data_IF_331947273343
#
_entry.id   IF_331947273343
#
_cell.length_a   1.000
_cell.length_b   1.000
_cell.length_c   1.000
_cell.angle_alpha   90.00
_cell.angle_beta   90.00
_cell.angle_gamma   90.00
#
_symmetry.space_group_name_H-M   'P 1'
#
loop_
_entity.id
_entity.type
_entity.pdbx_description
1 polymer ?
#
# COMPACT_ATOMS: atom_id res chain seq x y z
N UNK A 1 -18.23 -10.84 -3.85
CA UNK A 1 -18.28 -9.37 -3.15
C UNK A 1 -17.12 -8.75 -2.40
N UNK A 2 -16.32 -9.60 -2.07
CA UNK A 2 -14.90 -8.63 -1.14
C UNK A 2 -13.99 -8.35 -2.03
N UNK A 3 -13.42 -9.10 -3.51
CA UNK A 3 -12.68 -8.69 -4.36
C UNK A 3 -12.72 -6.80 -4.74
N UNK A 4 -14.02 -6.36 -4.84
CA UNK A 4 -14.29 -5.02 -5.61
C UNK A 4 -14.33 -4.17 -4.57
N UNK A 5 -14.67 -4.53 -3.40
CA UNK A 5 -14.55 -3.87 -1.95
C UNK A 5 -13.20 -3.23 -2.10
N UNK A 6 -12.42 -4.36 -1.58
CA UNK A 6 -11.02 -4.70 -1.33
C UNK A 6 -10.35 -3.87 -2.42
N UNK A 7 -10.53 -3.86 -3.45
CA UNK A 7 -9.96 -2.92 -4.85
C UNK A 7 -10.44 -1.96 -4.65
N UNK A 8 -11.42 -1.12 -4.37
CA UNK A 8 -11.56 0.03 -3.91
C UNK A 8 -11.33 0.64 -2.91
N UNK A 9 -11.41 -0.03 -1.93
CA UNK A 9 -10.41 0.57 -0.59
C UNK A 9 -9.24 0.43 -0.57
N UNK A 10 -8.41 0.03 -1.23
CA UNK A 10 -7.12 -0.10 -1.80
C UNK A 10 -6.52 0.79 -2.36
N UNK A 11 -7.35 1.30 -3.43
CA UNK A 11 -7.11 2.05 -4.26
C UNK A 11 -7.36 3.50 -3.85
N UNK A 12 -8.55 3.82 -3.02
CA UNK A 12 -9.15 5.20 -2.04
C UNK A 12 -8.22 5.41 -1.25
N UNK A 13 -7.59 4.11 -0.57
CA UNK A 13 -6.56 4.45 0.69
C UNK A 13 -5.27 4.82 -0.09
N UNK A 14 -4.49 4.35 -1.02
CA UNK A 14 -3.65 4.89 -2.01
C UNK A 14 -3.53 6.46 -2.21
N UNK A 15 -4.41 6.79 -2.72
CA UNK A 15 -4.90 8.43 -3.36
C UNK A 15 -5.48 9.28 -2.14
N UNK A 16 -5.93 8.61 -0.81
CA UNK A 16 -6.14 9.60 0.13
C UNK A 16 -4.35 9.58 0.63
N UNK A 17 -3.46 8.66 0.72
CA UNK A 17 -2.21 9.00 1.40
C UNK A 17 -1.20 9.87 0.04
N UNK A 18 -1.32 10.13 -1.12
CA UNK A 18 -1.10 10.95 -2.11
C UNK A 18 -1.90 12.37 -1.62
N UNK A 19 -2.88 12.50 -1.77
CA UNK A 19 -3.34 14.00 -1.09
C UNK A 19 -2.88 14.39 0.21
N UNK A 20 -2.60 13.41 1.38
CA UNK A 20 -2.14 13.70 2.79
C UNK A 20 -0.48 14.34 2.70
N UNK A 21 0.14 13.30 1.90
CA UNK A 21 1.83 13.05 1.97
C UNK A 21 2.22 14.22 0.81
N UNK A 22 3.11 15.18 0.50
CA UNK A 22 3.93 16.06 -0.11
C UNK A 22 4.62 14.64 -1.01
N UNK A 23 5.34 13.66 -0.76
CA UNK A 23 6.43 13.40 -1.33
C UNK A 23 5.86 12.20 -1.65
N UNK A 24 4.36 11.96 -1.93
CA UNK A 24 4.18 11.24 -2.74
C UNK A 24 3.27 11.91 -4.20
N UNK A 25 3.77 11.30 -5.50
CA UNK A 25 3.55 12.15 -6.52
C UNK A 25 2.43 11.28 -6.93
N UNK A 26 1.44 11.59 -7.98
CA UNK A 26 -0.07 10.42 -8.59
C UNK A 26 0.25 11.04 -10.18
N UNK A 27 0.62 10.71 -11.01
CA UNK A 27 0.48 11.60 -12.19
C UNK A 27 -0.90 10.79 -12.95
N UNK A 28 -1.91 11.86 -12.44
CA UNK A 28 -3.61 11.30 -13.02
C UNK A 28 -3.68 11.15 -14.64
N UNK A 29 -2.84 11.56 -15.26
CA UNK A 29 -2.72 11.63 -16.88
C UNK A 29 -4.51 12.19 -17.39
N UNK A 30 -4.45 11.63 -18.63
CA UNK A 30 -6.09 11.42 -19.18
C UNK A 30 -6.42 10.55 -18.56
N UNK A 31 -5.65 8.94 -18.51
CA UNK A 31 -5.96 7.87 -18.05
C UNK A 31 -6.78 7.84 -17.07
N UNK A 32 -8.24 7.66 -16.55
CA UNK A 32 -8.63 7.51 -15.46
C UNK A 32 -8.95 5.58 -14.88
N UNK A 33 -8.18 5.09 -15.41
CA UNK A 33 -8.32 3.86 -14.79
C UNK A 33 -6.78 3.43 -14.08
N UNK A 34 -6.12 4.43 -14.42
CA UNK A 34 -4.57 4.24 -13.14
C UNK A 34 -4.51 4.02 -12.33
N UNK A 35 -5.28 4.43 -11.10
CA UNK A 35 -5.66 4.67 -10.14
C UNK A 35 -6.25 3.44 -9.83
N UNK A 36 -7.06 2.57 -10.60
CA UNK A 36 -7.93 1.56 -10.40
C UNK A 36 -6.67 0.00 -10.51
N UNK A 37 -5.73 0.28 -11.52
CA UNK A 37 -4.87 0.20 -11.87
C UNK A 37 -3.90 -0.49 -10.76
N UNK A 38 -3.53 1.03 -9.86
CA UNK A 38 -2.79 0.89 -8.79
C UNK A 38 -3.52 -0.02 -7.57
N UNK A 39 -4.47 0.20 -7.39
CA UNK A 39 -5.68 -0.54 -6.02
C UNK A 39 -5.17 -2.04 -6.43
N UNK A 40 -5.32 -2.42 -7.63
CA UNK A 40 -5.52 -3.94 -7.94
C UNK A 40 -3.91 -4.48 -7.79
N UNK A 41 -3.10 -3.71 -8.18
CA UNK A 41 -1.53 -4.08 -8.16
C UNK A 41 -1.36 -3.85 -6.55
N UNK A 42 -1.95 -2.99 -5.71
CA UNK A 42 -1.75 -3.37 -4.70
C UNK A 42 -2.48 -4.37 -4.15
N UNK A 43 -3.31 -4.90 -4.30
CA UNK A 43 -4.22 -5.93 -3.93
C UNK A 43 -3.79 -7.26 -4.01
N UNK A 44 -3.05 -7.38 -5.26
CA UNK A 44 -1.99 -8.72 -5.28
C UNK A 44 -0.82 -8.59 -4.67
N UNK A 45 0.09 -7.10 -4.48
CA UNK A 45 1.08 -7.83 -3.58
C UNK A 45 0.82 -8.02 -2.41
N UNK A 46 -0.28 -7.53 -1.83
CA UNK A 46 -1.27 -7.98 -0.60
C UNK A 46 -1.23 -9.53 -0.68
N UNK A 47 -1.80 -9.93 -1.24
CA UNK A 47 -2.26 -11.35 -1.53
C UNK A 47 -1.03 -12.48 -1.18
N UNK A 48 -0.20 -12.00 -2.61
CA UNK A 48 0.54 -13.11 -2.60
C UNK A 48 2.17 -12.33 -2.03
N UNK A 49 2.94 -11.60 -1.85
CA UNK A 49 3.52 -10.93 -2.16
C UNK A 49 4.07 -11.24 -0.42
N UNK A 50 3.16 -10.28 -0.03
CA UNK A 50 3.27 -9.87 1.72
C UNK A 50 3.24 -11.35 2.72
N UNK A 51 2.87 -12.13 2.52
CA UNK A 51 2.44 -13.74 2.85
C UNK A 51 4.10 -13.64 3.05
N UNK A 52 4.59 -14.06 1.33
CA UNK A 52 5.95 -15.02 1.36
C UNK A 52 6.96 -13.61 1.98
N UNK A 53 6.90 -12.60 2.19
CA UNK A 53 7.79 -11.91 2.99
C UNK A 53 7.86 -11.95 4.55
N UNK A 54 6.50 -11.88 4.95
CA UNK A 54 6.26 -12.38 5.99
C UNK A 54 6.51 -13.77 6.67
N UNK A 55 6.23 -14.48 6.18
CA UNK A 55 6.70 -16.02 6.64
C UNK A 55 8.23 -15.90 6.59
N UNK A 56 9.06 -15.38 5.79
CA UNK A 56 10.52 -15.55 5.71
C UNK A 56 11.09 -14.36 6.98
N UNK A 57 10.26 -13.43 7.55
CA UNK A 57 10.52 -12.48 8.12
C UNK A 57 9.68 -12.93 9.52
N UNK A 58 9.62 -13.81 9.67
CA UNK A 58 9.20 -14.43 11.06
C UNK A 58 9.88 -14.17 12.16
N UNK A 59 11.12 -14.89 11.87
CA UNK A 59 12.22 -15.46 13.43
C UNK A 59 12.47 -13.69 13.52
N UNK A 60 13.19 -12.59 12.47
CA UNK A 60 13.29 -11.52 12.46
C UNK A 60 12.06 -10.60 13.10
N UNK A 61 11.13 -10.92 13.03
CA UNK A 61 9.95 -10.25 13.18
C UNK A 61 9.50 -10.70 14.93
N UNK A 62 9.92 -11.66 15.17
CA UNK A 62 9.81 -12.43 16.61
C UNK A 62 11.09 -11.25 17.72
N UNK A 63 12.16 -11.21 16.73
CA UNK A 63 13.53 -10.56 17.61
C UNK A 63 13.30 -9.36 17.82
N UNK A 64 12.67 -8.49 16.78
CA UNK A 64 12.47 -7.20 17.08
C UNK A 64 11.02 -6.73 17.67
N UNK A 65 10.18 -7.64 17.93
CA UNK A 65 9.00 -7.09 18.47
C UNK A 65 7.94 -6.74 17.32
N UNK A 66 8.14 -7.26 16.50
CA UNK A 66 6.82 -6.50 15.90
C UNK A 66 7.18 -5.64 14.93
N UNK A 67 8.39 -4.84 14.72
CA UNK A 67 9.15 -4.03 14.22
C UNK A 67 9.55 -4.03 12.71
N UNK A 68 9.61 -4.78 12.11
CA UNK A 68 9.90 -5.71 11.00
C UNK A 68 8.28 -5.85 10.16
N UNK A 69 7.21 -5.82 10.96
CA UNK A 69 6.15 -5.59 10.23
C UNK A 69 6.16 -4.22 9.75
N UNK A 70 6.23 -3.23 10.16
CA UNK A 70 6.18 -1.98 9.21
C UNK A 70 7.18 -1.88 8.31
N UNK A 71 8.45 -2.66 8.68
CA UNK A 71 9.72 -2.66 7.40
C UNK A 71 8.98 -3.13 5.87
N UNK A 72 7.97 -4.29 6.01
CA UNK A 72 7.02 -4.85 5.56
C UNK A 72 5.91 -3.97 4.70
N UNK A 73 5.01 -3.22 5.69
CA UNK A 73 4.36 -2.45 4.81
C UNK A 73 5.01 -1.44 3.99
N UNK A 74 6.03 -0.73 4.77
CA UNK A 74 6.90 0.09 3.69
C UNK A 74 7.45 -0.13 2.63
N UNK A 75 7.84 -1.42 2.72
CA UNK A 75 8.41 -2.27 0.99
C UNK A 75 7.37 -2.92 0.02
N UNK A 76 6.52 -3.11 0.87
CA UNK A 76 5.11 -3.48 -0.03
C UNK A 76 4.93 -1.85 -0.88
N UNK A 77 4.73 -0.93 -0.37
CA UNK A 77 4.57 -0.15 -0.87
C UNK A 77 5.08 0.86 -2.05
N UNK A 78 6.61 0.59 -2.05
CA UNK A 78 8.14 0.67 -2.16
C UNK A 78 7.70 -0.31 -3.73
N UNK A 79 7.65 -1.58 -3.56
CA UNK A 79 7.42 -2.42 -4.99
C UNK A 79 6.39 -2.08 -5.38
N UNK A 80 5.12 -1.39 -5.09
CA UNK A 80 4.09 -0.39 -5.52
C UNK A 80 4.53 0.61 -6.50
N UNK A 81 5.14 1.24 -5.93
CA UNK A 81 6.20 2.40 -6.52
C UNK A 81 6.62 1.86 -7.92
N UNK A 82 7.88 0.83 -7.60
CA UNK A 82 8.60 0.24 -8.34
C UNK A 82 7.28 -0.74 -9.32
N UNK A 83 6.64 -1.19 -9.81
CA UNK A 83 5.79 -1.85 -10.35
C UNK A 83 4.95 -0.82 -11.52
N UNK A 84 4.31 0.50 -10.38
CA UNK A 84 4.02 1.66 -11.08
C UNK A 84 4.87 2.04 -11.93
N UNK A 85 5.89 2.56 -11.83
CA UNK A 85 7.08 2.81 -12.66
C UNK A 85 7.25 1.94 -14.10
N UNK A 86 7.38 0.66 -14.04
CA UNK A 86 7.66 -0.28 -15.04
C UNK A 86 5.91 -0.56 -16.26
N UNK A 87 4.93 -0.32 -15.38
CA UNK A 87 3.74 0.38 -15.82
C UNK A 87 3.28 1.23 -16.54
N UNK A 88 4.20 2.00 -15.98
CA UNK A 88 3.58 3.72 -16.62
C UNK A 88 2.59 4.48 -16.01
N UNK A 89 2.13 4.17 -14.95
CA UNK A 89 1.36 4.62 -14.17
C UNK A 89 0.89 5.42 -13.39
N UNK A 90 2.32 5.98 -13.01
CA UNK A 90 2.56 7.24 -12.46
C UNK A 90 2.51 7.58 -11.06
N UNK A 91 2.39 6.66 -10.33
CA UNK A 91 2.97 6.58 -8.80
C UNK A 91 4.36 6.23 -8.57
N UNK A 92 5.04 7.58 -7.43
CA UNK A 92 6.44 7.51 -7.18
C UNK A 92 6.14 8.21 -6.08
N UNK A 93 7.28 7.70 -5.51
CA UNK A 93 7.74 7.77 -3.94
C UNK A 93 8.73 8.88 -3.89
N UNK A 94 8.81 10.51 -3.63
CA UNK A 94 9.82 10.99 -3.97
C UNK A 94 10.76 11.10 -5.03
N UNK A 95 9.93 10.98 -5.74
CA UNK A 95 10.46 10.61 -7.34
C UNK A 95 11.13 9.35 -7.70
N UNK A 96 11.22 8.39 -6.89
CA UNK A 96 11.67 6.41 -7.19
C UNK A 96 10.55 6.06 -7.36
N UNK A 97 10.21 5.34 -8.60
CA UNK A 97 11.91 4.61 -8.74
C UNK A 97 13.08 6.08 -10.00
N UNK A 98 12.23 7.00 -10.22
CA UNK A 98 12.85 6.99 -11.71
C UNK A 98 13.84 8.51 -11.50
N UNK A 99 13.71 8.71 -9.72
CA UNK A 99 15.05 9.36 -9.03
C UNK A 99 15.83 8.38 -7.86
N UNK A 100 16.50 9.53 -7.40
CA UNK A 100 17.78 8.52 -6.70
C UNK A 100 17.08 8.05 -5.44
N UNK A 101 17.67 6.83 -5.15
CA UNK A 101 16.70 6.37 -3.30
C UNK A 101 17.96 6.46 -2.50
N UNK A 102 17.04 8.33 -1.86
CA UNK A 102 17.33 8.87 -0.66
C UNK A 102 16.74 8.37 0.52
N UNK A 103 16.80 8.82 1.56
CA UNK A 103 16.20 8.51 3.47
C UNK A 103 14.70 9.07 2.82
N UNK A 104 14.59 10.12 2.54
CA UNK A 104 13.15 10.64 2.15
C UNK A 104 12.18 9.57 1.46
N UNK A 105 12.91 9.17 0.34
CA UNK A 105 11.72 8.09 -0.17
C UNK A 105 11.38 6.99 1.03
N UNK A 106 12.40 6.80 1.59
CA UNK A 106 11.91 5.61 2.99
C UNK A 106 11.21 6.06 4.13
N UNK A 107 11.55 7.71 4.34
CA UNK A 107 10.68 8.43 5.58
C UNK A 107 9.33 8.43 4.93
N UNK A 108 8.80 8.66 3.74
CA UNK A 108 7.79 9.17 3.14
C UNK A 108 6.67 7.70 2.74
N UNK A 109 7.59 6.80 2.11
CA UNK A 109 7.27 5.46 2.09
C UNK A 109 6.79 4.99 3.46
N UNK A 110 7.12 4.76 4.34
CA UNK A 110 7.01 4.69 5.68
C UNK A 110 5.62 5.18 6.58
N UNK A 111 5.50 6.42 6.26
CA UNK A 111 4.31 7.36 6.73
C UNK A 111 2.96 7.37 5.52
N UNK A 112 3.10 6.86 4.34
CA UNK A 112 2.43 6.55 3.19
C UNK A 112 1.97 5.49 3.73
N UNK A 113 2.62 4.43 4.13
CA UNK A 113 2.67 3.01 4.44
C UNK A 113 1.33 3.10 5.94
N UNK A 114 1.33 3.94 7.03
CA UNK A 114 0.56 4.07 7.97
C UNK A 114 -0.53 4.59 7.56
N UNK A 115 -0.64 5.58 6.60
CA UNK A 115 -1.61 6.59 6.26
C UNK A 115 -2.74 5.47 5.39
N UNK A 116 -2.10 5.02 4.28
CA UNK A 116 -2.73 3.31 3.80
C UNK A 116 -3.61 2.85 4.65
N UNK A 117 -2.94 2.02 5.51
CA UNK A 117 -3.53 1.05 6.87
C UNK A 117 -4.55 1.79 7.39
N UNK A 118 -4.40 3.54 8.29
CA UNK A 118 -5.28 3.79 8.49
C UNK A 118 -6.77 4.04 7.78
N UNK A 119 -6.41 4.66 7.10
CA UNK A 119 -7.62 4.60 5.77
C UNK A 119 -8.40 3.63 5.27
N UNK A 120 -7.39 2.75 4.86
CA UNK A 120 -8.17 1.31 4.44
C UNK A 120 -9.06 0.35 5.99
N UNK A 121 -8.59 0.92 6.92
CA UNK A 121 -9.09 0.15 8.51
C UNK A 121 -10.69 1.21 8.62
N UNK A 122 -10.33 2.48 8.39
CA UNK A 122 -11.38 3.28 8.04
C UNK A 122 -12.45 3.09 7.76
N UNK A 123 -12.11 2.85 6.29
CA UNK A 123 -13.33 2.56 5.04
C UNK A 123 -13.16 1.20 4.90
N UNK A 124 -12.59 0.02 5.87
CA UNK A 124 -13.33 -1.28 5.88
C UNK A 124 -14.05 -1.11 7.27
N UNK A 125 -14.10 -0.53 8.22
CA UNK A 125 -15.24 -0.28 9.24
C UNK A 125 -16.33 0.48 8.52
N UNK A 126 -16.12 1.66 7.60
CA UNK A 126 -17.21 2.04 7.91
C UNK A 126 -18.17 1.73 6.30
N UNK A 127 -17.57 0.40 5.90
CA UNK A 127 -18.25 -0.42 5.03
C UNK A 127 -18.88 -1.38 5.41
N UNK A 128 -19.12 -1.61 6.43
CA UNK A 128 -19.84 -2.38 7.27
C UNK A 128 -19.32 -3.75 6.98
N UNK A 129 -18.14 -4.00 6.46
CA UNK A 129 -17.08 -5.60 6.75
C UNK A 129 -17.45 -6.31 7.67
N UNK A 130 -18.50 -6.59 8.04
CA UNK A 130 -18.76 -7.51 8.82
C UNK A 130 -18.29 -8.88 8.87
N UNK A 131 -17.62 -9.35 7.83
CA UNK A 131 -17.05 -10.69 7.49
C UNK A 131 -15.60 -11.05 8.47
N UNK A 132 -14.41 -10.04 8.52
CA UNK A 132 -13.44 -9.93 9.09
C UNK A 132 -13.21 -10.63 10.30
N UNK A 133 -13.90 -10.38 11.48
CA UNK A 133 -14.08 -10.32 12.62
C UNK A 133 -14.50 -11.31 12.93
N UNK A 134 -14.17 -12.87 12.89
CA UNK A 134 -14.86 -14.14 13.59
C UNK A 134 -15.58 -13.79 14.28
N UNK A 135 -16.56 -12.83 14.66
CA UNK A 135 -17.43 -12.84 16.00
C UNK A 135 -18.66 -13.59 15.59
N UNK A 136 -18.52 -14.99 15.93
CA UNK A 136 -19.71 -15.97 15.58
C UNK A 136 -20.46 -15.02 16.97
N UNK A 137 -21.55 -14.55 16.46
CA UNK A 137 -23.10 -14.60 17.70
C UNK A 137 -23.94 -15.62 16.78
#
# INVERSE_FOLDING_TARGET
MDFIVKLAVNTAAVLAAVYVLPGMAFDFGPDWWKPLAIGLILGVINSYIKPIVKLLSLPANFIAFGLVGFVINTGMLLLLAFVSDQLELGFSVEGWPKGDFSIDVLTTAFLGSLVISLVSTVLALALGQKKVLGVRV
#
